data_IF_604597940405
#
_entry.id   IF_604597940405
#
_cell.length_a   1.000
_cell.length_b   1.000
_cell.length_c   1.000
_cell.angle_alpha   90.00
_cell.angle_beta   90.00
_cell.angle_gamma   90.00
#
_symmetry.space_group_name_H-M   'P 1'
#
loop_
_entity.id
_entity.type
_entity.pdbx_description
1 polymer ?
#
# COMPACT_ATOMS: atom_id res chain seq x y z
N UNK A 1 10.94 -19.92 -15.69
CA UNK A 1 10.30 -18.48 -15.80
C UNK A 1 9.44 -17.51 -15.00
N UNK A 2 9.31 -16.93 -14.15
CA UNK A 2 8.52 -15.62 -13.66
C UNK A 2 7.22 -15.58 -14.15
N UNK A 3 6.55 -15.85 -13.47
CA UNK A 3 4.57 -15.37 -14.06
C UNK A 3 4.24 -14.35 -13.17
N UNK A 4 4.50 -14.29 -11.46
CA UNK A 4 3.66 -13.30 -11.08
C UNK A 4 4.45 -13.16 -9.59
N UNK A 5 4.31 -12.09 -8.95
CA UNK A 5 4.42 -11.67 -7.18
C UNK A 5 3.58 -12.62 -6.86
N UNK A 6 4.45 -13.57 -6.14
CA UNK A 6 3.68 -14.77 -4.91
C UNK A 6 3.18 -14.26 -3.87
N UNK A 7 4.04 -13.60 -3.24
CA UNK A 7 3.66 -13.12 -1.77
C UNK A 7 4.65 -11.42 -1.51
N UNK A 8 4.76 -10.99 -0.69
CA UNK A 8 4.83 -10.15 0.31
C UNK A 8 5.25 -9.54 1.52
N UNK A 9 6.62 -9.63 2.16
CA UNK A 9 6.94 -9.44 3.20
C UNK A 9 7.18 -8.41 3.87
N UNK A 10 6.43 -7.49 4.71
CA UNK A 10 7.02 -6.53 5.12
C UNK A 10 7.32 -6.69 6.26
N UNK A 11 8.26 -6.17 7.12
CA UNK A 11 9.30 -6.45 8.24
C UNK A 11 8.51 -5.86 9.52
N UNK A 12 7.72 -6.12 10.50
CA UNK A 12 7.18 -4.91 11.38
C UNK A 12 8.10 -5.32 12.92
N UNK A 13 8.22 -3.97 13.17
CA UNK A 13 8.61 -3.91 14.79
C UNK A 13 7.39 -4.56 16.22
N UNK A 14 6.61 -4.51 15.81
CA UNK A 14 5.19 -4.91 16.72
C UNK A 14 4.04 -5.25 16.16
N UNK A 15 4.10 -7.26 16.41
CA UNK A 15 3.11 -7.71 15.31
C UNK A 15 1.52 -7.03 15.60
N UNK A 16 1.24 -7.02 16.86
CA UNK A 16 0.19 -6.84 17.73
C UNK A 16 -0.64 -5.15 16.95
N UNK A 17 0.46 -4.27 16.49
CA UNK A 17 -0.05 -3.31 15.86
C UNK A 17 -0.11 -2.99 14.71
N UNK A 18 0.64 -3.95 14.03
CA UNK A 18 0.77 -3.90 12.81
C UNK A 18 -0.21 -5.18 11.80
N UNK A 19 -1.11 -6.22 12.91
CA UNK A 19 -2.05 -6.61 12.45
C UNK A 19 -3.60 -6.16 12.72
N UNK A 20 -3.33 -5.24 13.82
CA UNK A 20 -4.60 -4.04 13.99
C UNK A 20 -4.67 -3.36 12.88
N UNK A 21 -3.45 -2.91 12.65
CA UNK A 21 -3.42 -1.49 10.84
C UNK A 21 -3.63 -2.83 10.06
N UNK A 22 -3.07 -3.81 9.61
CA UNK A 22 -4.05 -4.30 8.34
C UNK A 22 -4.75 -5.26 8.31
N UNK A 23 -5.50 -5.56 9.46
CA UNK A 23 -6.64 -6.22 9.41
C UNK A 23 -7.67 -5.91 9.99
N UNK A 24 -7.81 -5.28 10.64
CA UNK A 24 -8.80 -4.18 11.50
C UNK A 24 -9.39 -3.01 10.49
N UNK A 25 -7.84 -2.31 10.57
CA UNK A 25 -8.31 -0.64 10.05
C UNK A 25 -8.44 -0.80 8.39
N UNK A 26 -7.59 -1.69 7.67
CA UNK A 26 -7.45 -1.92 6.25
C UNK A 26 -8.43 -2.70 5.93
N UNK A 27 -9.26 -3.65 6.82
CA UNK A 27 -9.77 -4.80 6.14
C UNK A 27 -9.66 -6.07 5.61
N UNK A 28 -7.69 -6.16 5.32
CA UNK A 28 -7.31 -7.43 4.33
C UNK A 28 -7.69 -8.71 5.73
N UNK A 29 -8.20 -9.88 5.31
CA UNK A 29 -8.65 -10.97 5.88
C UNK A 29 -7.09 -11.90 6.64
N UNK A 30 -7.62 -11.86 7.57
CA UNK A 30 -6.29 -12.84 8.58
C UNK A 30 -6.61 -14.18 8.34
N UNK A 31 -5.45 -14.63 8.13
CA UNK A 31 -5.50 -16.26 7.96
C UNK A 31 -4.64 -16.96 8.59
N UNK A 32 -3.48 -16.52 9.17
CA UNK A 32 -2.87 -17.60 9.80
C UNK A 32 -2.19 -16.38 11.06
N UNK A 33 -1.37 -16.55 12.34
CA UNK A 33 -1.16 -15.76 13.40
C UNK A 33 -0.44 -16.98 13.89
N UNK A 34 1.02 -16.27 14.09
CA UNK A 34 2.00 -16.81 15.39
C UNK A 34 2.60 -15.84 16.21
N UNK A 35 3.72 -16.12 17.13
CA UNK A 35 4.04 -15.16 17.69
C UNK A 35 4.96 -14.39 16.77
N UNK A 36 5.77 -14.30 15.87
CA UNK A 36 6.55 -13.70 15.11
C UNK A 36 6.00 -12.89 13.49
N UNK A 37 4.69 -13.85 13.34
CA UNK A 37 3.92 -13.60 11.94
C UNK A 37 2.89 -13.72 12.03
N UNK A 38 2.11 -13.33 10.59
CA UNK A 38 0.89 -13.01 9.97
C UNK A 38 0.64 -13.72 8.72
N UNK A 39 -0.17 -14.03 8.36
CA UNK A 39 -0.38 -14.09 6.72
C UNK A 39 -1.62 -13.86 6.68
N UNK A 40 -1.72 -12.87 5.60
CA UNK A 40 -3.05 -11.98 5.24
C UNK A 40 -3.59 -12.00 3.96
N UNK A 41 -4.86 -11.84 3.58
CA UNK A 41 -4.91 -12.08 1.82
C UNK A 41 -5.65 -10.61 1.48
N UNK A 42 -5.12 -9.69 0.79
CA UNK A 42 -6.21 -8.68 0.06
C UNK A 42 -6.68 -8.99 -1.72
N UNK A 43 -7.25 -9.47 -1.72
CA UNK A 43 -7.52 -9.81 -3.26
C UNK A 43 -7.18 -11.37 -3.18
N UNK A 44 -6.29 -11.31 -4.24
CA UNK A 44 -5.35 -12.34 -4.41
C UNK A 44 -3.96 -12.20 -3.87
N UNK A 45 -3.91 -10.97 -3.26
CA UNK A 45 -2.86 -11.08 -2.59
C UNK A 45 -2.43 -11.19 -1.61
N UNK A 46 -1.15 -12.11 -1.30
CA UNK A 46 -1.00 -12.67 -0.08
C UNK A 46 0.34 -11.58 0.40
N UNK A 47 -0.20 -10.91 1.97
CA UNK A 47 0.38 -10.66 2.50
C UNK A 47 1.35 -11.45 3.59
N UNK A 48 2.99 -11.13 3.83
CA UNK A 48 3.27 -11.48 5.42
C UNK A 48 3.94 -10.44 5.97
N UNK A 49 3.61 -10.41 7.30
CA UNK A 49 4.11 -9.79 7.97
C UNK A 49 5.18 -10.49 8.94
N UNK A 50 6.66 -10.29 9.03
CA UNK A 50 7.26 -10.69 10.08
C UNK A 50 7.88 -9.59 10.72
N UNK A 51 7.90 -10.73 12.18
CA UNK A 51 8.58 -9.46 13.04
C UNK A 51 10.35 -9.60 13.33
N UNK A 52 10.71 -8.33 13.05
CA UNK A 52 12.23 -8.25 12.64
C UNK A 52 12.30 -7.41 13.75
N UNK A 53 13.52 -7.49 14.82
CA UNK A 53 13.72 -7.11 16.23
C UNK A 53 14.57 -5.85 15.85
N UNK A 54 15.00 -5.54 14.63
CA UNK A 54 16.21 -4.92 14.11
C UNK A 54 15.50 -3.59 13.36
N UNK A 55 14.11 -4.10 13.47
CA UNK A 55 13.43 -3.05 12.04
C UNK A 55 12.91 -1.59 13.11
N UNK A 56 12.99 -0.26 13.09
CA UNK A 56 12.90 0.70 13.90
C UNK A 56 11.91 1.39 12.85
N UNK A 57 10.65 2.23 13.23
CA UNK A 57 9.97 2.68 12.26
C UNK A 57 10.76 4.23 11.29
N UNK A 58 10.99 4.18 9.92
CA UNK A 58 11.38 4.88 9.33
C UNK A 58 10.53 6.27 8.68
N UNK A 59 11.19 7.64 9.10
CA UNK A 59 10.10 8.85 9.05
C UNK A 59 10.45 8.74 7.18
N UNK A 60 9.59 9.32 6.51
CA UNK A 60 9.38 9.30 5.18
C UNK A 60 10.44 10.11 4.47
N UNK A 61 10.99 11.42 5.70
CA UNK A 61 12.44 11.89 4.69
C UNK A 61 13.92 11.08 4.67
N UNK A 62 13.62 9.94 5.19
CA UNK A 62 14.87 9.06 5.55
C UNK A 62 14.75 7.91 4.33
N UNK A 63 13.56 7.70 3.81
CA UNK A 63 13.11 7.02 2.90
C UNK A 63 13.16 7.24 1.41
N UNK A 64 13.52 5.76 0.75
CA UNK A 64 13.17 6.09 -0.95
C UNK A 64 11.73 6.19 -1.02
N UNK A 65 11.49 6.19 -2.49
CA UNK A 65 10.23 6.40 -2.77
C UNK A 65 9.73 5.28 -3.30
N UNK A 66 10.16 4.10 -2.68
CA UNK A 66 9.53 2.53 -3.39
C UNK A 66 7.72 2.80 -2.23
N UNK A 67 6.67 2.12 -2.59
CA UNK A 67 6.20 1.97 -1.91
C UNK A 67 4.85 0.88 -2.90
N UNK A 68 3.59 0.54 -2.37
CA UNK A 68 2.72 -0.81 -2.86
C UNK A 68 1.72 -0.01 -2.57
N UNK A 69 0.98 0.21 -3.73
CA UNK A 69 -0.33 0.71 -4.05
C UNK A 69 -1.01 -0.53 -4.07
N UNK A 70 -2.54 -0.77 -3.27
CA UNK A 70 -2.98 -1.47 -3.39
C UNK A 70 -4.93 -0.60 -3.87
N UNK A 71 -5.54 -1.63 -4.72
CA UNK A 71 -6.69 -0.91 -5.49
C UNK A 71 -7.87 -0.40 -4.72
N UNK A 72 -8.68 0.26 -4.46
CA UNK A 72 -9.78 0.23 -4.21
C UNK A 72 -10.91 0.78 -5.51
N UNK A 73 -12.06 0.87 -5.20
CA UNK A 73 -13.26 1.35 -5.95
C UNK A 73 -13.26 2.78 -5.21
N UNK A 74 -13.85 3.26 -6.65
CA UNK A 74 -14.07 4.53 -6.90
C UNK A 74 -15.02 5.50 -5.48
N UNK A 75 -16.19 3.95 -5.37
CA UNK A 75 -17.56 4.36 -4.34
C UNK A 75 -16.67 4.30 -2.94
N UNK A 76 -15.40 3.46 -2.20
CA UNK A 76 -15.00 3.51 -1.53
C UNK A 76 -14.33 4.15 -1.34
N UNK A 77 -13.40 5.09 -1.77
CA UNK A 77 -12.36 5.31 -1.76
C UNK A 77 -12.77 6.83 -0.89
N UNK A 78 -13.39 7.31 -0.53
CA UNK A 78 -13.88 8.69 0.46
C UNK A 78 -14.06 8.44 1.59
N UNK A 79 -14.86 7.15 1.93
CA UNK A 79 -14.55 6.41 3.09
C UNK A 79 -13.75 5.98 3.84
N UNK A 80 -12.92 5.27 3.09
CA UNK A 80 -11.59 4.86 3.02
C UNK A 80 -10.65 6.28 4.11
N UNK A 81 -10.59 6.79 2.82
CA UNK A 81 -9.79 7.81 3.48
C UNK A 81 -10.05 9.02 4.48
N UNK A 82 -11.33 8.66 4.65
CA UNK A 82 -11.35 9.27 6.02
C UNK A 82 -11.82 8.61 7.46
N UNK A 83 -11.81 7.07 7.27
CA UNK A 83 -11.31 6.72 8.12
C UNK A 83 -10.14 6.41 8.81
N UNK A 84 -9.19 6.63 7.72
CA UNK A 84 -7.84 6.67 8.41
C UNK A 84 -7.47 7.65 8.90
N UNK A 85 -7.83 8.91 8.14
CA UNK A 85 -7.48 10.02 8.80
C UNK A 85 -8.07 10.13 10.42
N UNK A 86 -9.05 9.51 10.54
CA UNK A 86 -9.66 9.56 11.53
C UNK A 86 -8.79 8.63 12.53
N UNK A 87 -8.47 7.79 12.16
CA UNK A 87 -7.59 6.91 13.39
C UNK A 87 -6.39 7.25 13.12
N UNK A 88 -6.10 8.44 12.35
CA UNK A 88 -4.38 9.55 12.94
C UNK A 88 -3.55 8.93 11.85
N UNK A 89 -3.83 8.17 10.84
CA UNK A 89 -2.57 7.97 9.68
C UNK A 89 -2.24 8.81 9.20
N UNK A 90 -0.62 8.78 8.91
CA UNK A 90 0.02 10.01 8.16
C UNK A 90 -0.07 9.64 6.75
N UNK A 91 -0.39 10.97 5.95
CA UNK A 91 -0.32 10.82 4.67
C UNK A 91 1.15 10.99 4.18
N UNK A 92 1.93 10.97 3.34
CA UNK A 92 3.09 10.56 3.09
C UNK A 92 3.46 11.87 1.64
N UNK A 93 2.40 11.83 0.56
CA UNK A 93 2.35 12.82 -0.42
C UNK A 93 1.30 12.93 -1.17
N UNK A 94 1.22 13.61 -1.43
CA UNK A 94 -0.43 14.39 -2.29
C UNK A 94 -0.44 13.51 -3.62
N UNK A 95 -1.27 13.14 -4.23
CA UNK A 95 -1.76 12.77 -5.39
C UNK A 95 -1.42 13.93 -6.73
N UNK A 96 -0.78 13.59 -7.51
CA UNK A 96 -0.99 14.44 -8.73
C UNK A 96 -0.61 13.74 -9.92
N UNK A 97 -0.94 12.63 -10.02
CA UNK A 97 -1.27 11.93 -11.24
C UNK A 97 -2.84 11.61 -11.62
N UNK A 98 -3.10 10.69 -12.76
CA UNK A 98 -4.37 10.36 -12.99
C UNK A 98 -5.02 9.29 -11.94
N UNK A 99 -6.79 9.31 -11.77
CA UNK A 99 -7.32 8.79 -11.03
C UNK A 99 -6.83 9.19 -9.27
N UNK A 100 -7.79 8.36 -8.53
CA UNK A 100 -7.80 9.30 -6.87
C UNK A 100 -6.49 8.15 -6.63
N UNK A 101 -5.43 8.84 -5.48
CA UNK A 101 -5.00 7.84 -5.24
C UNK A 101 -4.87 8.83 -3.69
N UNK A 102 -4.49 8.18 -2.67
CA UNK A 102 -4.05 8.41 -0.99
C UNK A 102 -3.00 7.64 -0.81
N UNK A 103 -1.93 8.83 -0.41
CA UNK A 103 -0.51 7.95 -0.32
C UNK A 103 -0.45 8.08 1.48
N UNK A 104 -0.43 6.61 2.29
CA UNK A 104 -0.55 6.84 3.71
C UNK A 104 0.99 5.85 4.73
N UNK A 105 1.18 5.65 5.63
CA UNK A 105 2.30 5.32 6.32
C UNK A 105 1.81 4.26 6.80
N UNK A 106 2.34 2.91 7.34
CA UNK A 106 2.04 2.16 8.35
C UNK A 106 2.78 1.98 9.49
N UNK A 107 2.56 1.61 10.44
CA UNK A 107 3.15 1.79 11.76
C UNK A 107 4.32 1.54 11.57
N UNK A 108 5.25 1.24 10.74
CA UNK A 108 6.78 1.27 10.97
C UNK A 108 7.44 1.83 9.73
N UNK A 109 6.27 2.97 8.97
CA UNK A 109 6.93 3.34 8.07
C UNK A 109 6.97 2.88 6.65
N UNK A 110 6.31 2.10 6.45
CA UNK A 110 6.24 1.12 5.09
C UNK A 110 5.10 2.41 4.31
N UNK A 111 5.69 3.10 3.25
CA UNK A 111 5.00 3.85 2.38
C UNK A 111 3.87 3.27 1.47
N UNK A 112 2.56 3.38 1.81
CA UNK A 112 1.20 2.68 1.03
C UNK A 112 0.67 3.60 0.39
N UNK A 113 -0.01 3.08 -0.66
CA UNK A 113 -1.05 4.12 -1.46
C UNK A 113 -1.71 2.99 -1.82
N UNK A 114 -3.72 4.07 -1.76
CA UNK A 114 -4.70 3.37 -2.04
C UNK A 114 -5.36 4.19 -3.57
N UNK A 115 -5.22 3.40 -4.35
CA UNK A 115 -5.52 3.82 -5.63
C UNK A 115 -6.43 3.35 -6.33
N UNK A 116 -6.81 4.20 -6.93
CA UNK A 116 -8.68 4.25 -8.30
C UNK A 116 -8.31 4.14 -9.43
N UNK A 117 -8.28 2.71 -10.30
CA UNK A 117 -7.75 2.32 -11.48
C UNK A 117 -6.46 1.77 -11.45
N UNK A 118 -6.55 1.68 -12.97
CA UNK A 118 -5.79 0.69 -13.44
C UNK A 118 -4.20 1.34 -14.95
N UNK A 119 -3.29 -0.13 -14.59
CA UNK A 119 -2.58 0.69 -15.93
C UNK A 119 -3.28 1.38 -17.13
N UNK A 120 -3.99 0.70 -17.66
CA UNK A 120 -4.63 0.86 -19.08
C UNK A 120 -5.72 2.39 -18.97
N UNK A 121 -6.00 2.81 -17.42
CA UNK A 121 -6.22 3.96 -17.56
C UNK A 121 -5.37 4.67 -17.41
N UNK A 122 -4.53 4.29 -16.90
CA UNK A 122 -3.24 5.43 -16.36
C UNK A 122 -2.37 5.78 -17.70
N UNK A 123 -2.02 4.26 -18.58
CA UNK A 123 -1.89 4.36 -20.02
C UNK A 123 -2.71 5.79 -20.86
N UNK A 124 -4.19 5.81 -20.75
CA UNK A 124 -4.82 6.52 -21.85
C UNK A 124 -4.72 7.99 -21.42
N UNK A 125 -4.46 8.11 -19.57
CA UNK A 125 -4.38 9.50 -19.73
C UNK A 125 -3.05 10.02 -20.04
N UNK A 126 -1.96 9.33 -20.09
CA UNK A 126 -0.13 9.29 -20.11
C UNK A 126 -0.38 9.80 -21.96
N UNK A 127 -0.95 8.87 -22.81
CA UNK A 127 -1.22 9.37 -24.06
C UNK A 127 -1.56 10.46 -24.30
N UNK A 128 -2.66 11.52 -23.69
CA UNK A 128 -3.23 13.26 -23.73
C UNK A 128 -2.15 13.49 -22.78
N UNK A 129 -1.29 13.59 -22.28
CA UNK A 129 -0.49 14.17 -21.30
C UNK A 129 1.13 13.03 -20.98
N UNK A 130 1.83 13.02 -22.21
CA UNK A 130 2.95 12.30 -21.57
C UNK A 130 3.92 12.75 -20.81
N UNK A 131 4.47 11.78 -20.07
CA UNK A 131 5.78 12.74 -19.35
C UNK A 131 6.94 12.78 -20.03
N UNK A 132 7.54 13.79 -19.75
CA UNK A 132 9.17 13.83 -20.31
C UNK A 132 9.87 12.43 -20.75
N UNK A 133 9.70 12.61 -21.98
CA UNK A 133 11.15 11.17 -22.66
C UNK A 133 10.11 10.18 -22.65
N UNK A 134 8.36 10.32 -22.08
CA UNK A 134 7.75 8.71 -22.10
C UNK A 134 7.45 8.51 -24.05
N UNK A 135 7.51 6.60 -23.81
CA UNK A 135 7.41 6.31 -24.96
C UNK A 135 6.93 5.44 -24.97
N UNK A 136 5.56 4.79 -25.87
CA UNK A 136 4.79 3.73 -25.68
C UNK A 136 5.47 3.08 -26.31
N UNK A 137 4.89 1.00 -25.71
CA UNK A 137 4.99 0.05 -26.47
C UNK A 137 3.68 -0.43 -26.43
N UNK A 138 3.65 -1.22 -27.99
CA UNK A 138 2.07 -1.80 -28.13
C UNK A 138 2.24 -2.87 -28.06
#
# INVERSE_FOLDING_TARGET
>A
MLNSLNHLTLAVSDLDRSVAFYHELLGLKLHARWDNGAYLTCGELWLCLSVDAQRTPILPQHSDYTHYAFSINEGDFAAFVARLEQAGVVSWKVNKSEGDSWYFLDPDGHKLEAHVGNLAQRLAACREKPYKGMVFFD
#
